data_IF_062783836785
#
_entry.id   IF_062783836785
#
_cell.length_a   1.000
_cell.length_b   1.000
_cell.length_c   1.000
_cell.angle_alpha   90.00
_cell.angle_beta   90.00
_cell.angle_gamma   90.00
#
_symmetry.space_group_name_H-M   'P 1'
#
loop_
_entity.id
_entity.type
_entity.pdbx_description
1 polymer ?
#
# COMPACT_ATOMS: atom_id res chain seq x y z
N UNK A 1 -1.33 4.42 19.55
CA UNK A 1 -1.74 5.21 18.58
C UNK A 1 -1.96 6.67 18.90
N UNK A 2 -1.24 7.37 18.16
CA UNK A 2 -1.11 9.13 18.32
C UNK A 2 -2.69 9.68 18.21
N UNK A 3 -2.84 10.46 19.07
CA UNK A 3 -4.40 11.31 19.15
C UNK A 3 -4.08 12.39 17.88
N UNK A 4 -5.24 12.13 17.64
CA UNK A 4 -6.01 13.03 16.00
C UNK A 4 -5.58 12.36 15.14
N UNK A 5 -5.38 10.99 14.85
CA UNK A 5 -5.33 9.92 14.08
C UNK A 5 -6.89 9.41 12.77
N UNK A 6 -6.28 9.58 11.52
CA UNK A 6 -7.75 10.07 10.68
C UNK A 6 -8.16 8.45 10.75
N UNK A 7 -7.03 7.95 10.65
CA UNK A 7 -7.62 6.47 10.69
C UNK A 7 -6.89 4.99 11.59
N UNK A 8 -7.55 5.49 12.83
CA UNK A 8 -7.36 5.15 14.55
C UNK A 8 -7.56 3.76 14.22
N UNK A 9 -8.61 2.86 13.13
CA UNK A 9 -8.78 1.57 13.42
C UNK A 9 -7.98 0.87 12.86
N UNK A 10 -6.84 1.19 11.50
CA UNK A 10 -5.97 0.25 10.92
C UNK A 10 -4.45 0.12 11.41
N UNK A 11 -4.59 1.36 13.19
CA UNK A 11 -3.54 1.18 14.28
C UNK A 11 -2.65 -0.21 14.24
N UNK A 12 -3.26 -0.90 14.66
CA UNK A 12 -3.13 -2.28 15.75
C UNK A 12 -2.70 -2.75 14.37
N UNK A 13 -3.24 -3.02 13.19
CA UNK A 13 -2.74 -3.64 11.66
C UNK A 13 -1.54 -3.18 11.65
N UNK A 14 -1.40 -2.20 10.96
CA UNK A 14 -0.11 -1.57 10.54
C UNK A 14 1.48 -1.71 11.37
N UNK A 15 0.95 -1.39 12.86
CA UNK A 15 2.00 -1.93 13.68
C UNK A 15 3.22 -3.61 13.46
N UNK A 16 1.69 -4.23 13.02
CA UNK A 16 2.45 -5.34 12.88
C UNK A 16 3.81 -5.69 11.58
N UNK A 17 3.26 -4.84 10.75
CA UNK A 17 3.83 -4.79 9.42
C UNK A 17 4.92 -3.37 9.47
N UNK A 18 4.91 -2.37 9.63
CA UNK A 18 5.51 -1.23 10.22
C UNK A 18 6.01 -0.60 11.37
N UNK A 19 7.19 -0.40 11.43
CA UNK A 19 7.44 0.72 12.70
C UNK A 19 6.56 1.55 12.96
N UNK A 20 6.15 1.65 14.49
CA UNK A 20 5.46 2.78 15.00
C UNK A 20 5.36 4.18 14.34
N UNK A 21 7.37 4.53 14.37
CA UNK A 21 7.14 6.11 13.72
C UNK A 21 6.42 6.23 12.16
N UNK A 22 7.04 5.33 11.29
CA UNK A 22 5.72 5.14 10.15
C UNK A 22 4.40 5.39 10.29
N UNK A 23 3.95 5.80 11.30
CA UNK A 23 2.40 5.55 11.53
C UNK A 23 1.64 6.97 10.69
N UNK A 24 2.24 8.13 10.84
CA UNK A 24 1.86 9.07 10.67
C UNK A 24 1.69 9.49 9.56
N UNK A 25 2.78 8.95 8.75
CA UNK A 25 2.25 8.56 7.17
C UNK A 25 1.56 7.69 6.82
N UNK A 26 1.37 6.81 6.99
CA UNK A 26 0.92 5.67 6.95
C UNK A 26 -1.04 6.30 7.33
N UNK A 27 -1.01 6.76 8.15
CA UNK A 27 -2.50 7.24 8.82
C UNK A 27 -2.75 8.24 7.59
N UNK A 28 -2.35 9.04 7.58
CA UNK A 28 -2.27 10.23 6.22
C UNK A 28 -2.63 9.92 4.76
N UNK A 29 -1.91 8.51 4.69
CA UNK A 29 -2.20 8.00 2.99
C UNK A 29 -3.15 7.19 2.84
N UNK A 30 -3.84 6.48 4.37
CA UNK A 30 -4.94 5.76 4.88
C UNK A 30 -6.46 6.60 4.09
N UNK A 31 -6.34 7.79 4.90
CA UNK A 31 -7.40 8.80 4.66
C UNK A 31 -7.18 9.53 3.73
N UNK A 32 -5.94 9.71 2.28
CA UNK A 32 -5.72 10.62 1.55
C UNK A 32 -6.11 9.27 0.25
N UNK A 33 -5.87 8.33 0.39
CA UNK A 33 -6.41 7.45 -0.50
C UNK A 33 -7.60 6.76 -1.05
N UNK A 34 -8.17 6.24 0.76
CA UNK A 34 -9.32 5.77 0.48
C UNK A 34 -10.24 6.23 1.38
N UNK A 35 -9.70 7.63 2.45
CA UNK A 35 -10.82 7.51 3.43
C UNK A 35 -10.74 6.62 3.95
N UNK A 36 -9.91 5.91 4.62
CA UNK A 36 -9.80 4.84 5.79
C UNK A 36 -10.66 3.79 5.31
N UNK A 37 -11.22 3.33 4.09
CA UNK A 37 -11.90 2.38 3.63
C UNK A 37 -11.15 1.23 2.94
N UNK A 38 -11.18 0.34 3.52
CA UNK A 38 -10.80 -1.51 3.03
C UNK A 38 -11.15 -1.30 1.87
N UNK A 39 -12.20 -1.12 1.18
CA UNK A 39 -12.85 -1.68 0.04
C UNK A 39 -13.39 -0.71 -1.26
N UNK A 40 -12.36 0.42 -0.55
CA UNK A 40 -12.20 1.09 -1.80
C UNK A 40 -11.87 1.11 -3.63
N UNK A 41 -12.53 1.27 -4.25
CA UNK A 41 -11.81 1.01 -5.42
C UNK A 41 -11.52 2.10 -6.31
N UNK A 42 -10.61 2.01 -7.18
CA UNK A 42 -11.16 3.35 -8.33
C UNK A 42 -10.87 2.28 -9.64
N UNK A 43 -11.30 1.99 -10.38
CA UNK A 43 -11.65 1.19 -11.40
C UNK A 43 -11.06 1.39 -12.60
N UNK A 44 -10.29 2.69 -13.03
CA UNK A 44 -9.84 3.39 -14.04
C UNK A 44 -9.11 4.64 -13.84
N UNK A 45 -7.95 4.08 -12.75
CA UNK A 45 -7.01 4.74 -12.63
C UNK A 45 -5.65 5.02 -13.80
N UNK A 46 -4.72 5.77 -13.32
CA UNK A 46 -4.10 6.50 -14.68
C UNK A 46 -3.85 5.65 -15.80
N UNK A 47 -3.38 4.28 -15.84
CA UNK A 47 -2.79 3.37 -16.70
C UNK A 47 -3.62 2.43 -16.97
N UNK A 48 -5.34 2.93 -17.11
CA UNK A 48 -6.14 1.73 -17.21
C UNK A 48 -6.29 0.57 -16.52
N UNK A 49 -5.79 0.57 -15.22
CA UNK A 49 -5.42 -0.38 -14.40
C UNK A 49 -6.00 -0.01 -13.00
N UNK A 50 -6.96 -0.91 -12.45
CA UNK A 50 -8.18 -0.64 -11.01
C UNK A 50 -6.67 -0.15 -9.87
N UNK A 51 -7.23 0.46 -9.36
CA UNK A 51 -6.36 0.83 -7.68
C UNK A 51 -7.41 0.06 -7.05
N UNK A 52 -6.78 -0.16 -5.79
CA UNK A 52 -7.35 -1.37 -4.69
C UNK A 52 -7.47 -0.75 -3.35
N UNK A 53 -8.69 -0.69 -2.44
CA UNK A 53 -8.37 -0.60 -1.11
C UNK A 53 -7.34 0.52 -0.34
N UNK A 54 -7.37 0.23 1.06
CA UNK A 54 -6.57 1.65 1.68
C UNK A 54 -5.84 2.13 1.12
N UNK A 55 -4.56 1.53 0.27
CA UNK A 55 -3.28 2.28 0.02
C UNK A 55 -3.86 2.70 -1.36
N UNK A 56 -4.81 2.37 -2.00
CA UNK A 56 -5.26 2.85 -3.60
C UNK A 56 -3.86 1.81 -4.15
N UNK A 57 -3.57 0.39 -4.04
CA UNK A 57 -2.88 -0.06 -4.50
C UNK A 57 -2.88 -0.67 -6.14
N UNK A 58 -2.23 0.32 -7.24
CA UNK A 58 -2.64 -0.12 -8.32
C UNK A 58 -2.29 -1.56 -8.68
N UNK A 59 -2.91 -2.34 -9.61
CA UNK A 59 -3.18 -3.21 -10.24
C UNK A 59 -2.16 -3.69 -11.13
N UNK A 60 -0.97 -2.65 -11.60
CA UNK A 60 -0.11 -2.77 -11.56
C UNK A 60 0.92 -3.73 -11.48
N UNK A 61 0.91 -3.71 -9.83
CA UNK A 61 1.88 -4.16 -9.07
C UNK A 61 1.30 -6.00 -8.61
N UNK A 62 0.03 -6.11 -8.90
CA UNK A 62 -0.24 -7.85 -8.99
C UNK A 62 -0.55 -8.22 -10.39
N UNK A 63 -0.18 -7.04 -11.31
CA UNK A 63 -0.46 -8.06 -12.66
C UNK A 63 1.46 -8.21 -13.56
N UNK A 64 1.08 -9.29 -14.72
CA UNK A 64 2.44 -9.19 -15.02
C UNK A 64 3.31 -8.14 -15.81
N UNK A 65 4.50 -8.08 -15.76
CA UNK A 65 5.36 -7.10 -16.31
C UNK A 65 6.29 -7.55 -17.22
N UNK A 66 7.13 -6.68 -18.21
CA UNK A 66 8.43 -6.91 -18.23
C UNK A 66 9.42 -7.62 -17.08
N UNK A 67 9.17 -7.42 -15.41
CA UNK A 67 10.43 -7.88 -15.08
C UNK A 67 9.54 -8.55 -14.62
N UNK A 68 8.12 -8.85 -14.11
CA UNK A 68 7.96 -10.07 -13.08
C UNK A 68 6.47 -10.93 -14.22
N UNK A 69 6.54 -11.73 -14.19
CA UNK A 69 6.00 -12.77 -15.25
C UNK A 69 4.94 -12.82 -14.51
N UNK A 70 4.60 -13.01 -13.18
CA UNK A 70 3.37 -13.22 -12.58
C UNK A 70 2.53 -11.77 -12.00
N UNK A 71 3.53 -11.00 -12.23
CA UNK A 71 3.39 -9.79 -11.12
C UNK A 71 4.06 -9.60 -9.66
N UNK A 72 5.02 -7.92 -9.18
CA UNK A 72 5.56 -8.28 -8.35
C UNK A 72 5.05 -9.01 -6.93
N UNK A 73 3.82 -8.37 -6.70
CA UNK A 73 2.86 -9.22 -5.53
C UNK A 73 2.79 -10.57 -5.26
N UNK A 74 2.91 -11.42 -6.76
CA UNK A 74 2.31 -12.53 -6.78
C UNK A 74 3.99 -13.28 -6.87
N UNK A 75 5.35 -12.42 -7.01
CA UNK A 75 6.29 -12.90 -6.92
C UNK A 75 6.96 -12.99 -5.65
N UNK A 76 6.75 -12.08 -4.90
CA UNK A 76 7.00 -11.91 -3.76
C UNK A 76 6.00 -12.72 -2.19
N UNK A 77 5.44 -13.39 -3.37
CA UNK A 77 4.36 -14.44 -2.42
C UNK A 77 3.00 -13.82 -1.72
N UNK A 78 3.59 -12.74 -1.56
CA UNK A 78 1.83 -11.96 -1.04
C UNK A 78 0.44 -11.69 -0.83
N UNK A 79 0.21 -12.29 -2.61
CA UNK A 79 -1.53 -12.48 -3.15
C UNK A 79 -0.92 -13.38 -3.97
N UNK A 80 -2.13 -14.59 -4.31
CA UNK A 80 -2.38 -14.70 -5.72
C UNK A 80 -2.75 -13.96 -6.81
N UNK A 81 -3.82 -13.52 -6.92
CA UNK A 81 -4.80 -12.51 -7.64
C UNK A 81 -5.30 -10.85 -6.92
N UNK A 82 -5.41 -10.47 -7.90
CA UNK A 82 -5.39 -8.37 -7.04
C UNK A 82 -6.66 -8.57 -6.33
N UNK A 83 -7.64 -9.28 -6.30
CA UNK A 83 -8.76 -9.04 -5.74
C UNK A 83 -8.54 -9.76 -4.10
N UNK A 84 -7.34 -9.92 -3.36
CA UNK A 84 -6.71 -10.36 -2.27
C UNK A 84 -6.67 -9.16 -1.42
N UNK A 85 -6.10 -7.89 -2.68
CA UNK A 85 -6.08 -6.49 -2.10
C UNK A 85 -7.56 -6.08 -0.82
N UNK A 86 -8.38 -6.63 -1.22
CA UNK A 86 -9.60 -6.22 -0.72
C UNK A 86 -9.96 -6.92 1.14
N UNK A 87 -8.31 -8.11 1.06
CA UNK A 87 -8.48 -8.29 2.82
C UNK A 87 -7.07 -7.24 2.85
N UNK A 88 -7.84 -6.71 4.53
CA UNK A 88 -7.14 -5.74 4.98
C UNK A 88 -5.37 -6.42 5.39
N UNK A 89 -5.43 -7.76 5.73
CA UNK A 89 -4.28 -8.51 6.41
C UNK A 89 -3.12 -8.05 5.15
N UNK A 90 -3.74 -8.59 3.90
CA UNK A 90 -3.34 -8.96 2.19
C UNK A 90 -2.66 -7.36 1.79
N UNK A 91 -3.36 -6.68 2.19
CA UNK A 91 -3.05 -5.27 2.05
C UNK A 91 -2.04 -4.28 2.29
N UNK A 92 -2.04 -4.51 4.27
CA UNK A 92 -0.68 -3.73 4.53
C UNK A 92 0.42 -5.18 4.48
N UNK A 93 0.59 -6.09 3.98
CA UNK A 93 1.22 -6.89 3.41
C UNK A 93 2.20 -6.64 1.93
N UNK A 94 0.76 -6.12 0.81
CA UNK A 94 1.49 -5.39 0.10
C UNK A 94 2.01 -4.21 0.39
N UNK A 95 1.36 -3.20 0.50
CA UNK A 95 1.80 -1.90 1.02
C UNK A 95 3.36 -1.99 1.68
N UNK A 96 3.97 -2.93 2.39
CA UNK A 96 5.21 -3.41 3.20
C UNK A 96 6.06 -3.53 1.92
N UNK A 97 5.88 -5.00 1.11
CA UNK A 97 6.51 -5.20 0.00
C UNK A 97 6.79 -4.33 -1.13
N UNK A 98 6.47 -3.52 -1.50
CA UNK A 98 6.18 -2.09 -2.14
C UNK A 98 6.82 -0.83 -1.67
N UNK A 99 6.95 -0.87 -0.21
CA UNK A 99 7.54 -0.03 0.36
C UNK A 99 9.39 -0.14 0.52
N UNK A 100 9.38 -1.63 0.75
CA UNK A 100 11.11 -2.31 0.92
C UNK A 100 11.40 -2.10 -0.73
N UNK A 101 10.68 -2.70 -1.60
CA UNK A 101 11.24 -2.55 -2.80
C UNK A 101 11.55 -1.04 -3.49
N UNK A 102 10.06 -0.03 -3.06
CA UNK A 102 10.95 1.40 -2.85
C UNK A 102 12.07 1.57 -2.12
N UNK A 103 12.66 1.58 -0.58
CA UNK A 103 13.77 1.32 -0.29
C UNK A 103 14.94 0.85 -0.78
N UNK A 104 14.80 -0.01 -1.41
CA UNK A 104 16.12 -1.13 -1.63
C UNK A 104 16.64 -0.68 -2.91
N UNK A 105 15.39 0.12 -3.73
CA UNK A 105 15.55 0.26 -4.98
C UNK A 105 16.13 1.61 -5.64
N UNK A 106 15.58 2.73 -4.66
CA UNK A 106 15.27 4.22 -4.56
C UNK A 106 16.16 4.85 -3.15
N UNK A 107 15.86 4.35 -2.09
CA UNK A 107 16.18 4.83 -0.61
C UNK A 107 15.12 5.26 -0.19
N UNK A 108 14.07 5.20 -1.35
CA UNK A 108 13.08 6.16 -0.67
C UNK A 108 11.35 5.20 -0.46
N UNK A 109 10.86 4.57 1.01
CA UNK A 109 10.20 3.58 0.38
C UNK A 109 8.57 4.08 0.14
N UNK A 110 8.23 5.44 0.44
CA UNK A 110 6.80 5.63 0.13
C UNK A 110 6.92 6.37 -1.54
N UNK A 111 7.82 6.08 -1.96
CA UNK A 111 8.01 6.77 -3.33
C UNK A 111 6.86 6.33 -4.20
N UNK A 112 5.83 4.96 -4.34
CA UNK A 112 5.36 4.60 -4.86
C UNK A 112 3.68 5.21 -4.88
N UNK A 113 3.74 6.14 -3.82
CA UNK A 113 2.29 7.07 -3.45
C UNK A 113 2.71 8.44 -3.13
N UNK A 114 3.74 8.76 -4.03
CA UNK A 114 4.25 10.41 -4.01
C UNK A 114 5.48 10.64 -3.71
N UNK A 115 6.17 11.67 -3.74
CA UNK A 115 6.97 12.68 -3.07
C UNK A 115 6.82 12.92 -1.53
N UNK A 116 5.88 12.13 -0.90
CA UNK A 116 6.16 12.83 1.00
C UNK A 116 7.48 12.87 1.54
N UNK A 117 7.73 13.82 2.26
CA UNK A 117 8.71 13.63 3.06
C UNK A 117 8.74 12.69 4.12
N UNK A 118 9.76 11.45 4.00
CA UNK A 118 10.36 10.33 5.15
C UNK A 118 10.88 11.15 6.16
N UNK A 119 11.09 12.43 6.43
CA UNK A 119 11.02 13.12 7.41
C UNK A 119 10.06 14.37 7.58
N UNK A 120 9.23 14.70 8.72
CA UNK A 120 8.58 15.77 9.92
C UNK A 120 10.04 16.50 10.47
#
# INVERSE_FOLDING_TARGET
>A
MPYGSKCPQWYALATKYFSADEWDTIDFLLNRESRCDAQALNPKDVNGKPSYSLFQINGFWCSPSKHYAMGFLQEQGVLTTCEELFDPVTQFRAARAIYVEGLVRHGMGWRSWGSYPETR
#
